data_IF_565091163598
#
_entry.id   IF_565091163598
#
_cell.length_a   1.000
_cell.length_b   1.000
_cell.length_c   1.000
_cell.angle_alpha   90.00
_cell.angle_beta   90.00
_cell.angle_gamma   90.00
#
_symmetry.space_group_name_H-M   'P 1'
#
loop_
_entity.id
_entity.type
_entity.pdbx_description
1 polymer ?
#
# COMPACT_ATOMS: atom_id res chain seq x y z
N UNK A 1 -10.71 14.82 -19.13
CA UNK A 1 -11.25 14.83 -17.36
C UNK A 1 -10.44 15.85 -16.88
N UNK A 2 -10.79 16.61 -16.16
CA UNK A 2 -10.09 16.95 -14.92
C UNK A 2 -9.56 15.86 -13.93
N UNK A 3 -8.45 16.05 -13.73
CA UNK A 3 -7.81 15.01 -12.51
C UNK A 3 -8.04 15.71 -11.52
N UNK A 4 -8.35 14.30 -10.77
CA UNK A 4 -8.74 14.50 -9.15
C UNK A 4 -7.89 14.68 -8.15
N UNK A 5 -8.43 15.39 -7.68
CA UNK A 5 -7.39 16.45 -6.36
C UNK A 5 -6.84 15.19 -5.40
N UNK A 6 -5.78 15.23 -4.58
CA UNK A 6 -5.41 14.62 -3.43
C UNK A 6 -6.41 15.00 -2.89
N UNK A 7 -6.71 14.49 -1.42
CA UNK A 7 -7.38 15.05 -0.37
C UNK A 7 -6.36 14.95 0.97
N UNK A 8 -4.90 14.68 0.26
CA UNK A 8 -3.91 14.81 1.28
C UNK A 8 -2.67 16.21 0.50
N UNK A 9 -1.99 16.91 0.66
CA UNK A 9 -1.22 17.85 0.07
C UNK A 9 0.12 16.93 -0.01
N UNK A 10 0.13 16.39 -1.60
CA UNK A 10 1.63 15.54 -1.96
C UNK A 10 2.98 16.19 -1.03
N UNK A 11 3.14 17.40 -0.96
CA UNK A 11 4.09 18.17 -0.21
C UNK A 11 4.51 16.98 1.44
N UNK A 12 3.33 16.11 1.78
CA UNK A 12 3.72 15.75 2.78
C UNK A 12 4.50 14.30 2.50
N UNK A 13 4.23 13.91 1.18
CA UNK A 13 4.72 12.59 1.06
C UNK A 13 6.12 12.69 1.20
N UNK A 14 7.00 11.40 1.31
CA UNK A 14 8.52 11.45 2.03
C UNK A 14 8.73 10.14 1.08
N UNK A 15 9.88 9.35 1.37
CA UNK A 15 10.25 8.40 1.84
C UNK A 15 9.74 7.57 3.05
N UNK A 16 9.75 8.18 4.21
CA UNK A 16 9.55 7.73 5.27
C UNK A 16 7.61 7.99 5.69
N UNK A 17 7.10 8.94 4.70
CA UNK A 17 5.45 9.18 4.75
C UNK A 17 5.20 8.82 2.90
N UNK A 18 5.16 7.48 2.56
CA UNK A 18 4.84 7.73 1.42
C UNK A 18 3.68 6.92 1.25
N UNK A 19 2.79 7.33 0.03
CA UNK A 19 1.50 6.76 -0.58
C UNK A 19 1.10 5.29 -0.64
N UNK A 20 0.16 4.99 0.48
CA UNK A 20 0.06 3.67 0.85
C UNK A 20 -1.85 2.81 0.76
N UNK A 21 -1.79 1.94 1.11
CA UNK A 21 -3.13 1.52 1.29
C UNK A 21 -4.25 1.08 -0.20
N UNK A 22 -5.38 1.43 0.23
CA UNK A 22 -5.90 1.34 -1.34
C UNK A 22 -5.50 2.54 -2.57
N UNK A 23 -5.43 3.47 -2.15
CA UNK A 23 -4.40 4.22 -3.29
C UNK A 23 -3.36 3.20 -4.02
N UNK A 24 -2.38 3.32 -3.31
CA UNK A 24 -1.25 2.26 -4.07
C UNK A 24 -1.71 1.41 -4.81
N UNK A 25 -2.85 0.33 -3.88
CA UNK A 25 -2.83 -0.87 -4.45
C UNK A 25 -3.37 -0.55 -5.61
N UNK A 26 -4.67 0.55 -5.89
CA UNK A 26 -4.90 0.62 -7.44
C UNK A 26 -3.76 1.39 -8.09
N UNK A 27 -2.94 1.53 -7.73
CA UNK A 27 -2.41 2.25 -8.58
C UNK A 27 -1.37 1.52 -9.64
N UNK A 28 -1.30 1.61 -11.14
CA UNK A 28 -0.56 0.82 -12.16
C UNK A 28 0.50 1.13 -11.98
N UNK A 29 1.36 -0.03 -11.83
CA UNK A 29 3.16 0.10 -11.59
C UNK A 29 3.32 -0.64 -12.79
N UNK A 30 4.48 0.42 -13.91
CA UNK A 30 4.91 -0.62 -15.28
C UNK A 30 5.62 -1.92 -15.24
N UNK A 31 6.05 -1.96 -13.90
CA UNK A 31 6.95 -3.63 -13.54
C UNK A 31 6.13 -5.11 -12.74
N UNK A 32 4.57 -4.40 -12.34
CA UNK A 32 3.58 -5.03 -11.36
C UNK A 32 2.93 -5.99 -12.71
N UNK A 33 2.48 -6.62 -12.86
CA UNK A 33 1.17 -7.10 -13.16
C UNK A 33 0.06 -8.01 -12.30
N UNK A 34 0.36 -7.09 -11.06
CA UNK A 34 -1.15 -7.05 -9.79
C UNK A 34 -0.91 -5.70 -9.42
N UNK A 35 -2.06 -5.11 -9.34
CA UNK A 35 -2.96 -4.07 -9.00
C UNK A 35 -3.44 -3.25 -10.06
N UNK A 36 -4.25 -2.08 -9.52
CA UNK A 36 -5.08 -1.45 -10.48
C UNK A 36 -6.73 -2.25 -11.12
N UNK A 37 -6.84 -3.28 -10.25
CA UNK A 37 -8.23 -3.86 -10.49
C UNK A 37 -9.21 -2.61 -10.78
N UNK A 38 -9.33 -1.87 -9.41
CA UNK A 38 -10.09 -0.44 -9.55
C UNK A 38 -9.64 0.99 -9.85
N UNK A 39 -8.28 0.77 -10.36
CA UNK A 39 -7.87 2.11 -10.84
C UNK A 39 -9.04 3.06 -11.57
N UNK A 40 -9.92 2.88 -12.53
CA UNK A 40 -11.13 3.75 -13.04
C UNK A 40 -11.64 4.18 -11.98
N UNK A 41 -12.53 3.29 -11.30
CA UNK A 41 -13.32 3.30 -10.19
C UNK A 41 -12.50 4.76 -8.84
N UNK A 42 -11.34 4.23 -8.61
CA UNK A 42 -10.83 4.83 -7.52
C UNK A 42 -10.03 6.35 -7.51
N UNK A 43 -9.49 6.28 -9.10
CA UNK A 43 -9.03 7.74 -9.62
C UNK A 43 -9.69 8.24 -10.64
N UNK A 44 -10.80 8.10 -11.21
CA UNK A 44 -11.76 8.11 -12.33
C UNK A 44 -12.89 8.26 -11.58
N UNK A 45 -13.12 8.69 -10.13
CA UNK A 45 -14.38 8.62 -9.88
C UNK A 45 -14.81 9.95 -10.12
N UNK A 46 -16.68 9.95 -10.11
CA UNK A 46 -17.04 11.61 -10.59
C UNK A 46 -16.89 12.27 -9.42
N UNK A 47 -16.72 12.16 -7.87
CA UNK A 47 -16.47 12.89 -6.92
C UNK A 47 -14.80 14.25 -7.19
N UNK A 48 -14.27 13.73 -8.02
CA UNK A 48 -13.49 14.37 -8.43
C UNK A 48 -12.33 14.64 -7.24
N UNK A 49 -11.99 13.82 -6.23
CA UNK A 49 -10.93 13.82 -5.55
C UNK A 49 -10.31 12.19 -5.34
N UNK A 50 -9.14 11.85 -5.09
CA UNK A 50 -8.87 10.55 -4.94
C UNK A 50 -8.34 10.76 -3.48
N UNK A 51 -9.18 9.23 -3.08
CA UNK A 51 -7.97 9.44 -0.98
C UNK A 51 -6.90 8.71 -0.83
N UNK A 52 -6.04 9.71 -0.68
CA UNK A 52 -4.90 8.69 -0.42
C UNK A 52 -4.42 8.77 1.11
N UNK A 53 -3.54 7.94 1.56
CA UNK A 53 -3.19 7.31 3.07
C UNK A 53 -1.34 7.18 2.79
N UNK A 54 -1.13 7.97 3.53
CA UNK A 54 0.35 8.00 4.03
C UNK A 54 0.90 7.23 5.18
N UNK A 55 1.35 6.34 4.79
CA UNK A 55 2.76 5.52 5.98
C UNK A 55 3.37 6.75 6.52
N UNK A 56 3.18 5.98 8.33
CA UNK A 56 3.43 7.26 9.30
C UNK A 56 2.47 8.11 10.02
N UNK A 57 1.71 8.19 8.78
CA UNK A 57 0.51 9.14 9.09
C UNK A 57 -1.07 9.27 9.26
N UNK A 58 -1.54 8.08 8.01
CA UNK A 58 -2.75 7.76 8.26
C UNK A 58 -2.97 5.98 8.49
N UNK A 59 -1.60 5.74 8.26
CA UNK A 59 -1.40 3.80 8.27
C UNK A 59 0.06 3.58 9.62
N UNK A 60 -0.07 2.99 10.38
CA UNK A 60 1.40 2.71 10.85
C UNK A 60 2.86 3.17 10.22
N UNK A 61 3.74 3.40 10.76
CA UNK A 61 4.93 3.42 10.08
C UNK A 61 5.41 1.85 10.45
N UNK A 62 6.03 1.72 8.51
CA UNK A 62 5.68 -0.26 8.46
C UNK A 62 7.59 -0.28 8.34
N UNK A 63 8.38 0.60 8.81
CA UNK A 63 9.88 0.92 8.27
C UNK A 63 10.32 -0.18 9.29
N UNK A 64 9.80 -0.27 10.32
CA UNK A 64 10.76 -1.53 11.36
C UNK A 64 10.54 -2.67 10.92
N UNK A 65 9.37 -3.31 9.87
CA UNK A 65 8.72 -4.00 9.41
C UNK A 65 9.56 -4.46 8.68
N UNK A 66 9.61 -3.90 7.10
CA UNK A 66 9.63 -3.95 6.00
C UNK A 66 11.05 -3.56 5.66
N UNK A 67 11.49 -2.37 6.21
CA UNK A 67 12.62 -1.69 5.58
C UNK A 67 11.90 -0.75 4.39
N UNK A 68 12.52 -0.17 3.36
CA UNK A 68 12.60 0.40 2.39
C UNK A 68 11.60 -0.62 1.40
N UNK A 69 11.50 -1.79 1.10
CA UNK A 69 11.61 -3.34 0.41
C UNK A 69 9.77 -2.53 -0.10
N UNK A 70 9.19 -2.57 -0.89
CA UNK A 70 8.53 -2.28 -2.31
C UNK A 70 8.26 -0.87 -1.77
N UNK A 71 9.02 0.30 -1.19
CA UNK A 71 9.14 1.85 -1.74
C UNK A 71 9.33 2.18 -2.85
N UNK A 72 8.55 2.79 -3.53
CA UNK A 72 9.25 3.53 -5.12
C UNK A 72 8.94 4.79 -5.42
N UNK A 73 10.13 5.26 -5.94
CA UNK A 73 9.74 6.90 -6.70
C UNK A 73 8.77 6.43 -7.63
N UNK A 74 7.44 7.27 -7.35
CA UNK A 74 7.10 7.16 -8.59
C UNK A 74 6.71 8.71 -9.14
N UNK A 75 7.52 9.38 -8.95
CA UNK A 75 7.35 11.23 -9.68
C UNK A 75 7.07 11.29 -10.86
N UNK A 76 7.89 10.53 -11.64
CA UNK A 76 7.80 10.32 -13.01
C UNK A 76 5.95 10.22 -13.94
N UNK A 77 5.51 8.60 -12.70
CA UNK A 77 4.32 8.07 -12.78
C UNK A 77 3.26 9.20 -12.87
N UNK A 78 3.36 9.93 -11.47
CA UNK A 78 2.41 10.89 -11.43
C UNK A 78 2.24 11.47 -12.56
N UNK A 79 3.25 12.66 -12.80
CA UNK A 79 3.61 13.79 -13.54
C UNK A 79 3.46 12.74 -15.06
N UNK A 80 3.18 11.75 -15.69
CA UNK A 80 2.62 11.75 -16.56
C UNK A 80 0.99 11.58 -16.39
N UNK A 81 0.65 11.42 -15.67
CA UNK A 81 -0.77 11.73 -15.06
C UNK A 81 -1.04 12.94 -14.61
N UNK A 82 -0.58 14.23 -14.66
CA UNK A 82 -0.32 15.34 -14.50
C UNK A 82 -0.82 15.84 -13.18
N UNK A 83 -0.16 14.57 -12.04
CA UNK A 83 0.28 15.42 -10.66
C UNK A 83 1.38 15.61 -10.99
N UNK A 84 1.85 17.24 -11.13
CA UNK A 84 3.38 17.47 -10.92
C UNK A 84 3.35 18.27 -9.51
N UNK A 85 4.69 17.78 -8.68
CA UNK A 85 4.88 18.48 -7.37
C UNK A 85 6.17 19.16 -7.57
N UNK A 86 6.39 20.72 -7.93
CA UNK A 86 7.69 20.85 -7.94
C UNK A 86 8.72 20.98 -7.06
N UNK A 87 9.57 20.46 -7.75
CA UNK A 87 11.50 20.08 -7.01
C UNK A 87 10.89 19.45 -5.63
N UNK A 88 10.35 18.22 -6.00
CA UNK A 88 9.86 17.44 -5.03
C UNK A 88 9.87 15.73 -5.47
N UNK A 89 10.72 14.65 -4.82
CA UNK A 89 10.28 13.33 -5.20
C UNK A 89 8.88 12.81 -4.43
N UNK A 90 8.30 11.90 -5.06
CA UNK A 90 7.06 11.13 -4.75
C UNK A 90 7.09 9.98 -4.38
N UNK A 91 7.17 9.31 -3.42
CA UNK A 91 7.29 7.88 -3.50
C UNK A 91 5.62 6.98 -2.83
N UNK A 92 5.75 6.02 -3.47
CA UNK A 92 4.42 5.21 -3.34
C UNK A 92 4.79 3.87 -3.06
N UNK A 93 3.87 3.01 -1.83
CA UNK A 93 3.83 1.48 -1.97
C UNK A 93 4.30 1.08 -3.20
N UNK A 94 4.52 -0.20 -3.88
CA UNK A 94 4.21 -1.25 -4.48
C UNK A 94 2.63 -1.80 -4.17
N UNK A 95 2.61 -2.53 -5.02
CA UNK A 95 1.40 -3.54 -4.81
C UNK A 95 1.73 -4.67 -3.53
N UNK A 96 2.65 -5.15 -3.26
CA UNK A 96 2.85 -5.96 -2.35
C UNK A 96 2.81 -5.31 -0.77
N UNK A 97 3.92 -3.80 -0.86
CA UNK A 97 3.83 -3.11 0.28
C UNK A 97 2.55 -2.82 0.63
N UNK A 98 1.58 -2.03 -0.17
CA UNK A 98 0.62 -1.45 0.29
C UNK A 98 -0.42 -2.35 0.53
N UNK A 99 -0.57 -3.81 0.37
CA UNK A 99 -0.88 -4.70 0.78
C UNK A 99 -0.28 -4.96 2.42
N UNK A 100 1.01 -5.20 2.44
CA UNK A 100 1.36 -5.60 3.78
C UNK A 100 1.58 -4.35 4.58
N UNK A 101 1.33 -3.49 4.35
CA UNK A 101 0.97 -2.03 5.23
C UNK A 101 -0.67 -2.19 5.95
N UNK A 102 -1.87 -2.89 4.78
CA UNK A 102 -2.92 -3.29 5.08
C UNK A 102 -3.12 -4.03 6.16
N UNK A 103 -2.26 -4.99 5.66
CA UNK A 103 -2.09 -6.02 7.08
C UNK A 103 -1.83 -5.74 8.27
N UNK A 104 -0.64 -4.73 8.14
CA UNK A 104 0.08 -4.16 9.62
C UNK A 104 -0.68 -3.87 10.31
N UNK A 105 -1.54 -2.47 9.93
CA UNK A 105 -2.43 -1.85 10.12
C UNK A 105 -3.44 -2.69 10.63
N UNK A 106 -4.32 -3.54 10.29
CA UNK A 106 -5.03 -4.85 11.00
C UNK A 106 -4.15 -5.68 11.86
N UNK A 107 -3.54 -5.95 12.10
CA UNK A 107 -2.65 -6.74 13.20
C UNK A 107 -2.77 -6.04 14.32
N UNK A 108 -1.88 -4.84 14.13
CA UNK A 108 -1.79 -3.75 15.15
C UNK A 108 -2.92 -3.57 15.78
N UNK A 109 -4.38 -3.08 15.37
CA UNK A 109 -5.42 -2.81 15.92
C UNK A 109 -6.36 -4.35 16.45
N UNK A 110 -7.49 -4.23 17.36
CA UNK A 110 -8.30 -5.10 17.41
C UNK A 110 -9.51 -5.34 17.27
N UNK A 111 -9.17 -5.06 15.80
CA UNK A 111 -10.59 -5.64 14.98
C UNK A 111 -10.37 -7.14 14.54
N UNK A 112 -11.18 -7.88 14.50
CA UNK A 112 -10.83 -9.47 14.00
C UNK A 112 -11.18 -9.97 12.51
N UNK A 113 -11.80 -8.43 11.17
CA UNK A 113 -11.39 -8.58 10.19
C UNK A 113 -10.62 -7.94 9.60
N UNK A 114 -9.52 -8.73 8.84
CA UNK A 114 -8.92 -8.33 7.89
C UNK A 114 -9.56 -8.01 6.69
N UNK A 115 -9.15 -6.58 5.95
CA UNK A 115 -9.71 -6.55 4.33
C UNK A 115 -9.05 -6.48 3.41
N UNK A 116 -8.19 -7.13 3.36
CA UNK A 116 -6.75 -7.57 2.29
C UNK A 116 -7.60 -8.92 1.49
N UNK A 117 -7.81 -8.49 0.36
CA UNK A 117 -8.87 -9.89 -0.12
C UNK A 117 -7.56 -10.71 -1.17
N UNK A 118 -6.58 -11.41 -0.76
CA UNK A 118 -5.95 -11.85 -1.09
C UNK A 118 -5.60 -12.30 -2.58
N UNK A 119 -6.80 -13.70 -2.51
CA UNK A 119 -7.62 -14.51 -3.25
C UNK A 119 -7.15 -13.24 -4.68
N UNK A 120 -8.69 -12.12 -4.48
CA UNK A 120 -8.84 -11.48 -5.79
C UNK A 120 -7.85 -10.80 -6.20
N UNK A 121 -6.87 -10.22 -5.12
CA UNK A 121 -5.99 -9.36 -5.46
C UNK A 121 -4.09 -9.91 -5.85
N UNK A 122 -3.91 -10.98 -5.47
CA UNK A 122 -3.13 -11.47 -5.69
C UNK A 122 -3.63 -13.07 -6.52
N UNK A 123 -4.08 -13.33 -7.71
CA UNK A 123 -5.20 -14.21 -7.85
C UNK A 123 -3.87 -15.46 -8.58
N UNK A 124 -2.64 -15.45 -8.76
CA UNK A 124 -1.65 -16.81 -9.00
C UNK A 124 -0.94 -16.75 -7.94
N UNK A 125 -0.61 -18.06 -7.75
CA UNK A 125 0.30 -18.10 -6.70
C UNK A 125 1.19 -18.09 -6.44
N UNK A 126 2.28 -17.64 -7.84
CA UNK A 126 3.51 -16.91 -7.32
C UNK A 126 3.49 -15.63 -6.37
N UNK A 127 2.16 -14.56 -7.23
CA UNK A 127 2.00 -13.01 -6.57
C UNK A 127 1.73 -13.66 -5.08
N UNK A 128 0.37 -15.00 -4.50
CA UNK A 128 0.35 -14.46 -3.58
C UNK A 128 1.41 -15.20 -2.52
N UNK A 129 2.49 -16.07 -2.94
CA UNK A 129 3.81 -16.58 -2.58
C UNK A 129 4.88 -15.35 -1.81
N UNK A 130 5.22 -14.72 -2.91
CA UNK A 130 5.48 -13.32 -2.96
C UNK A 130 4.83 -12.11 -1.99
N UNK A 131 3.49 -11.81 -1.68
CA UNK A 131 3.25 -11.51 -0.70
C UNK A 131 3.40 -12.13 0.86
N UNK A 132 2.94 -13.19 0.72
CA UNK A 132 3.56 -13.97 2.25
C UNK A 132 4.93 -13.76 2.17
N UNK A 133 6.21 -14.01 1.44
CA UNK A 133 7.17 -13.68 1.61
C UNK A 133 7.65 -12.20 2.15
N UNK A 134 7.06 -11.42 1.51
CA UNK A 134 6.74 -9.69 2.05
C UNK A 134 6.43 -9.75 3.73
N UNK A 135 5.28 -10.42 3.91
CA UNK A 135 4.66 -10.30 5.61
C UNK A 135 5.22 -11.19 5.93
N UNK A 136 6.16 -12.29 5.75
CA UNK A 136 7.54 -12.88 6.81
C UNK A 136 8.42 -12.30 6.92
N UNK A 137 8.78 -10.97 6.45
CA UNK A 137 9.60 -10.11 7.22
C UNK A 137 9.30 -9.67 8.27
N UNK A 138 8.32 -9.25 8.38
CA UNK A 138 7.82 -8.43 9.28
C UNK A 138 7.67 -8.80 10.98
N UNK A 139 7.03 -11.00 10.79
CA UNK A 139 7.34 -11.19 12.17
C UNK A 139 8.52 -11.06 13.25
N UNK A 140 10.01 -10.60 12.90
CA UNK A 140 10.13 -10.49 14.60
C UNK A 140 9.54 -9.05 14.85
N UNK A 141 9.31 -8.12 14.31
CA UNK A 141 8.75 -7.37 14.82
C UNK A 141 7.41 -7.41 15.99
N UNK A 142 6.36 -8.07 14.62
CA UNK A 142 5.39 -8.55 15.46
C UNK A 142 5.79 -9.59 16.93
N UNK A 143 6.35 -10.04 16.49
CA UNK A 143 6.55 -11.19 17.93
C UNK A 143 7.11 -10.75 19.31
N UNK A 144 7.99 -9.16 19.00
CA UNK A 144 8.32 -8.35 20.15
C UNK A 144 6.91 -7.95 20.44
N UNK A 145 6.52 -7.03 19.39
CA UNK A 145 4.99 -6.51 20.05
C UNK A 145 4.01 -7.45 20.35
N UNK A 146 4.07 -9.17 20.34
CA UNK A 146 3.03 -9.84 21.20
C UNK A 146 1.87 -9.64 20.12
N UNK A 147 1.86 -9.71 18.38
CA UNK A 147 1.07 -9.45 18.05
C UNK A 147 1.01 -10.81 16.79
N UNK A 148 2.23 -11.65 16.51
CA UNK A 148 2.75 -12.99 15.81
C UNK A 148 1.41 -13.22 15.62
N UNK A 149 0.91 -13.77 16.59
CA UNK A 149 -0.01 -15.34 16.14
C UNK A 149 -1.26 -14.74 15.48
N UNK A 150 -1.61 -13.09 15.20
CA UNK A 150 -2.92 -12.97 14.69
C UNK A 150 -2.90 -12.86 13.15
N UNK A 151 -0.92 -12.82 12.99
CA UNK A 151 -0.65 -12.55 11.50
C UNK A 151 -0.82 -13.95 10.84
N UNK A 152 0.23 -14.86 11.94
CA UNK A 152 -0.40 -16.15 11.10
C UNK A 152 -1.19 -16.60 10.92
N UNK A 153 -2.26 -16.73 11.70
CA UNK A 153 -3.36 -17.23 11.73
C UNK A 153 -4.35 -16.81 10.26
N UNK A 154 -3.97 -15.69 10.29
CA UNK A 154 -4.94 -15.14 8.58
C UNK A 154 -4.13 -15.76 7.61
N UNK A 155 -2.64 -15.59 7.87
CA UNK A 155 -1.98 -16.05 6.62
C UNK A 155 -1.99 -17.71 6.26
N UNK A 156 -2.17 -18.43 7.22
CA UNK A 156 -2.57 -19.84 7.11
C UNK A 156 -4.34 -20.06 6.91
N UNK A 157 -4.81 -19.25 6.31
CA UNK A 157 -6.16 -19.28 6.13
C UNK A 157 -6.34 -18.68 4.47
N UNK A 158 -5.14 -18.84 3.96
CA UNK A 158 -5.45 -18.18 2.70
C UNK A 158 -4.24 -18.74 2.15
#
# INVERSE_FOLDING_TARGET
MPQPLFDVDLKRVSHEHYITGKAAINFPHPESTTGGWHFLSYFDRESGVAKVSLAGIHYPDTTDFFGDVGVLDVTHQLAARGWVVESKRLFMADHYRAASDMVIRWVLSDTLRCNVEIDEWFPSQVERQRLLEMLDLGKPKLFELGRLQKMESWMSSH
#
